data_IF_767081697667
#
_entry.id   IF_767081697667
#
_cell.length_a   1.000
_cell.length_b   1.000
_cell.length_c   1.000
_cell.angle_alpha   90.00
_cell.angle_beta   90.00
_cell.angle_gamma   90.00
#
_symmetry.space_group_name_H-M   'P 1'
#
loop_
_entity.id
_entity.type
_entity.pdbx_description
1 polymer ?
#
# COMPACT_ATOMS: atom_id res chain seq x y z
N UNK A 1 -29.13 -26.90 2.41
CA UNK A 1 -27.98 -26.84 1.29
C UNK A 1 -27.50 -25.31 1.35
N UNK A 2 -28.81 -24.46 0.87
CA UNK A 2 -28.15 -22.88 0.40
C UNK A 2 -27.08 -22.10 1.60
N UNK A 3 -27.54 -22.23 2.92
CA UNK A 3 -27.09 -21.56 4.00
C UNK A 3 -25.07 -21.65 4.07
N UNK A 4 -25.06 -23.26 3.52
CA UNK A 4 -23.44 -23.66 3.63
C UNK A 4 -22.81 -22.85 2.51
N UNK A 5 -23.31 -22.32 1.64
CA UNK A 5 -22.53 -21.96 0.14
C UNK A 5 -22.40 -20.31 0.31
N UNK A 6 -23.20 -19.54 1.62
CA UNK A 6 -23.43 -18.45 2.01
C UNK A 6 -22.01 -18.08 2.57
N UNK A 7 -22.30 -19.17 3.65
CA UNK A 7 -21.00 -18.89 4.81
C UNK A 7 -19.83 -19.26 4.12
N UNK A 8 -19.48 -20.14 3.44
CA UNK A 8 -18.48 -20.05 2.35
C UNK A 8 -17.97 -19.03 1.54
N UNK A 9 -18.45 -18.33 0.96
CA UNK A 9 -18.76 -16.94 0.57
C UNK A 9 -17.74 -16.09 1.38
N UNK A 10 -18.56 -15.77 2.09
CA UNK A 10 -18.29 -14.54 3.24
C UNK A 10 -16.50 -14.70 3.63
N UNK A 11 -15.89 -16.17 4.26
CA UNK A 11 -15.04 -16.89 4.25
C UNK A 11 -14.19 -16.69 3.30
N UNK A 12 -14.47 -16.90 2.22
CA UNK A 12 -13.84 -16.60 1.14
C UNK A 12 -13.17 -14.96 0.46
N UNK A 13 -14.01 -14.27 0.65
CA UNK A 13 -14.06 -12.89 0.53
C UNK A 13 -12.80 -12.23 2.05
N UNK A 14 -13.66 -12.26 3.23
CA UNK A 14 -12.53 -12.29 4.06
C UNK A 14 -11.51 -12.67 3.96
N UNK A 15 -10.82 -14.01 3.69
CA UNK A 15 -10.15 -14.31 3.64
C UNK A 15 -8.87 -13.87 2.22
N UNK A 16 -9.68 -12.99 1.72
CA UNK A 16 -9.33 -12.50 0.07
C UNK A 16 -8.45 -11.08 0.74
N UNK A 17 -9.20 -10.50 1.28
CA UNK A 17 -9.19 -9.18 1.70
C UNK A 17 -8.20 -9.24 3.17
N UNK A 18 -8.24 -10.50 4.29
CA UNK A 18 -7.07 -9.99 4.60
C UNK A 18 -5.25 -10.41 3.96
N UNK A 19 -5.76 -11.36 3.11
CA UNK A 19 -4.30 -11.74 1.80
C UNK A 19 -4.15 -10.05 1.34
N UNK A 20 -4.41 -9.34 0.94
CA UNK A 20 -4.16 -7.96 0.18
C UNK A 20 -3.69 -7.12 1.42
N UNK A 21 -4.83 -6.68 2.42
CA UNK A 21 -4.09 -6.00 3.66
C UNK A 21 -2.86 -6.70 4.11
N UNK A 22 -2.38 -7.69 4.32
CA UNK A 22 -1.36 -8.24 5.32
C UNK A 22 -0.09 -8.01 4.33
N UNK A 23 -0.09 -7.73 2.87
CA UNK A 23 0.86 -8.23 1.81
C UNK A 23 1.00 -6.55 1.23
N UNK A 24 -0.12 -5.65 1.57
CA UNK A 24 -0.29 -4.24 1.14
C UNK A 24 1.00 -3.14 1.55
N UNK A 25 2.73 -3.36 1.48
CA UNK A 25 2.95 -3.02 2.03
C UNK A 25 2.83 -1.17 0.73
N UNK A 26 2.11 -0.43 1.14
CA UNK A 26 1.84 0.96 0.30
C UNK A 26 3.35 1.42 0.20
N UNK A 27 4.36 1.16 -1.05
CA UNK A 27 5.42 2.04 -1.47
C UNK A 27 4.77 2.90 -2.90
N UNK A 28 4.91 3.58 -2.18
CA UNK A 28 4.10 4.91 -3.52
C UNK A 28 5.09 5.20 -4.01
N UNK A 29 5.04 4.84 -5.18
CA UNK A 29 6.37 5.67 -6.47
C UNK A 29 5.33 7.63 -6.48
N UNK A 30 5.90 7.85 -5.83
CA UNK A 30 5.42 9.96 -5.92
C UNK A 30 6.07 10.20 -6.78
N UNK A 31 5.84 11.33 -7.51
CA UNK A 31 6.97 12.10 -8.30
C UNK A 31 7.52 12.83 -6.74
N UNK A 32 8.70 12.83 -7.01
CA UNK A 32 9.78 14.20 -6.18
C UNK A 32 9.96 15.27 -7.22
N UNK A 33 9.47 16.53 -7.19
CA UNK A 33 10.22 17.92 -7.64
C UNK A 33 10.93 17.90 -7.39
N UNK A 34 12.18 18.90 -8.16
CA UNK A 34 13.48 19.41 -8.20
C UNK A 34 13.69 19.77 -7.05
N UNK A 35 14.12 19.46 -6.07
CA UNK A 35 14.80 20.29 -4.26
C UNK A 35 14.48 21.63 -4.70
N UNK A 36 14.04 22.40 -4.36
CA UNK A 36 14.60 24.01 -3.91
C UNK A 36 15.88 24.13 -4.31
N UNK A 37 16.12 25.67 -5.14
CA UNK A 37 17.74 26.13 -5.11
C UNK A 37 18.23 26.63 -3.84
N UNK A 38 17.20 26.79 -2.63
CA UNK A 38 17.76 27.31 -1.79
C UNK A 38 18.49 26.32 -1.18
N UNK A 39 17.95 25.27 -1.33
CA UNK A 39 18.33 24.04 -0.29
C UNK A 39 19.71 23.38 -0.42
N UNK A 40 20.27 24.43 -1.53
CA UNK A 40 21.94 24.21 -2.08
C UNK A 40 22.80 24.30 -1.20
N UNK A 41 22.45 25.15 -0.69
CA UNK A 41 23.12 26.26 0.24
C UNK A 41 23.60 24.98 1.72
N UNK A 42 22.97 24.16 1.77
CA UNK A 42 22.94 22.89 2.63
C UNK A 42 23.55 21.96 2.23
N UNK A 43 24.24 21.67 1.37
CA UNK A 43 24.46 20.60 1.02
C UNK A 43 25.81 20.86 1.12
N UNK A 44 26.42 19.54 2.48
CA UNK A 44 27.67 19.86 3.04
C UNK A 44 28.67 19.38 1.41
N UNK A 45 29.27 20.32 0.94
CA UNK A 45 30.45 20.33 0.26
C UNK A 45 31.44 19.25 0.65
N UNK A 46 31.58 18.45 -0.38
CA UNK A 46 32.69 16.96 -0.21
C UNK A 46 33.71 17.81 0.01
#
# INVERSE_FOLDING_TARGET
>A
MLKKNKAEKIVKVLDTVLKLEANSASCVFAYEPKAPKELERFKKTK
#
